data_IF_934710124896
#
_entry.id   IF_934710124896
#
_cell.length_a   1.000
_cell.length_b   1.000
_cell.length_c   1.000
_cell.angle_alpha   90.00
_cell.angle_beta   90.00
_cell.angle_gamma   90.00
#
_symmetry.space_group_name_H-M   'P 1'
#
loop_
_entity.id
_entity.type
_entity.pdbx_description
1 polymer ?
#
# COMPACT_ATOMS: atom_id res chain seq x y z
N UNK A 1 -27.62 -38.66 -22.38
CA UNK A 1 -26.68 -37.63 -23.34
C UNK A 1 -26.88 -36.14 -23.28
N UNK A 2 -26.20 -35.23 -21.69
CA UNK A 2 -26.35 -34.34 -21.59
C UNK A 2 -24.97 -33.51 -21.73
N UNK A 3 -24.19 -32.90 -22.40
CA UNK A 3 -23.40 -32.71 -22.24
C UNK A 3 -23.23 -31.31 -21.32
N UNK A 4 -22.48 -31.09 -20.32
CA UNK A 4 -22.10 -30.18 -19.55
C UNK A 4 -20.81 -29.75 -19.60
N UNK A 5 -20.82 -28.68 -20.69
CA UNK A 5 -19.40 -27.64 -20.48
C UNK A 5 -19.82 -26.96 -19.19
N UNK A 6 -18.32 -27.31 -18.93
CA UNK A 6 -17.74 -25.80 -17.89
C UNK A 6 -16.57 -25.44 -18.25
N UNK A 7 -17.11 -24.32 -18.92
CA UNK A 7 -15.83 -22.72 -18.87
C UNK A 7 -16.16 -21.88 -17.87
N UNK A 8 -15.49 -22.51 -16.64
CA UNK A 8 -15.22 -22.04 -15.07
C UNK A 8 -13.79 -20.88 -15.31
N UNK A 9 -14.03 -19.91 -15.59
CA UNK A 9 -13.65 -18.41 -15.07
C UNK A 9 -12.25 -18.48 -14.39
N UNK A 10 -10.43 -18.39 -15.02
CA UNK A 10 -9.58 -18.48 -13.79
C UNK A 10 -9.64 -17.14 -12.65
N UNK A 11 -9.82 -17.61 -11.56
CA UNK A 11 -10.34 -16.97 -10.46
C UNK A 11 -8.93 -16.59 -10.32
N UNK A 12 -8.37 -15.30 -10.07
CA UNK A 12 -6.96 -14.50 -8.94
C UNK A 12 -7.11 -15.43 -8.03
N UNK A 13 -5.94 -15.95 -7.50
CA UNK A 13 -5.99 -16.92 -6.21
C UNK A 13 -5.67 -16.18 -5.48
N UNK A 14 -6.95 -16.06 -4.15
CA UNK A 14 -7.26 -15.62 -3.29
C UNK A 14 -5.81 -15.80 -2.45
N UNK A 15 -4.63 -15.52 -1.97
CA UNK A 15 -3.65 -16.34 -1.61
C UNK A 15 -4.42 -15.70 0.06
N UNK A 16 -4.39 -17.23 0.80
CA UNK A 16 -4.67 -16.94 2.31
C UNK A 16 -3.86 -15.85 2.98
N UNK A 17 -4.89 -14.74 3.65
CA UNK A 17 -4.32 -13.33 4.07
C UNK A 17 -4.37 -13.72 5.60
N UNK A 18 -2.45 -14.13 5.68
CA UNK A 18 -2.54 -14.24 7.28
C UNK A 18 -3.14 -12.95 8.27
N UNK A 19 -3.71 -12.54 8.90
CA UNK A 19 -4.41 -11.62 9.67
C UNK A 19 -3.01 -10.75 10.15
N UNK A 20 -2.19 -9.86 9.01
CA UNK A 20 -0.98 -9.01 9.87
C UNK A 20 -1.57 -7.61 9.79
N UNK A 21 -2.46 -7.85 8.60
CA UNK A 21 -2.33 -6.32 8.60
C UNK A 21 -4.23 -5.76 8.01
N UNK A 22 -4.45 -4.69 8.15
CA UNK A 22 -5.87 -3.96 8.75
C UNK A 22 -5.82 -2.68 7.93
N UNK A 23 -7.50 -2.66 7.25
CA UNK A 23 -7.75 -1.35 6.40
C UNK A 23 -8.62 -1.09 8.19
N UNK A 24 -8.75 0.50 8.49
CA UNK A 24 -9.07 1.38 9.16
C UNK A 24 -9.72 1.89 8.37
N UNK A 25 -11.29 2.40 8.15
CA UNK A 25 -11.98 3.32 7.45
C UNK A 25 -12.66 4.46 8.11
N UNK A 26 -12.67 5.57 8.12
CA UNK A 26 -13.05 6.85 8.54
C UNK A 26 -14.20 7.92 8.00
N UNK A 27 -14.47 9.01 8.11
CA UNK A 27 -14.71 9.74 7.43
C UNK A 27 -14.69 11.12 7.91
N UNK A 28 -14.37 12.29 7.39
CA UNK A 28 -13.95 13.48 7.62
C UNK A 28 -14.91 14.27 8.16
N UNK A 29 -14.74 14.66 8.98
CA UNK A 29 -15.95 16.02 9.73
C UNK A 29 -15.46 17.45 9.63
N UNK A 30 -14.14 17.30 8.79
CA UNK A 30 -13.42 19.15 8.50
C UNK A 30 -14.49 19.41 7.34
N UNK A 31 -15.34 21.09 8.05
CA UNK A 31 -16.09 22.09 7.26
C UNK A 31 -15.56 21.88 5.80
N UNK A 32 -14.23 21.70 5.69
CA UNK A 32 -13.97 21.84 3.60
C UNK A 32 -14.24 20.83 3.16
N UNK A 33 -13.97 19.70 3.74
CA UNK A 33 -14.92 18.25 3.19
C UNK A 33 -15.61 17.05 3.83
N UNK A 34 -16.79 17.50 4.09
CA UNK A 34 -17.69 16.73 5.05
C UNK A 34 -17.76 15.76 4.77
N UNK A 35 -17.62 14.25 5.61
CA UNK A 35 -17.86 12.76 4.94
C UNK A 35 -16.89 12.35 3.60
N UNK A 36 -15.58 13.28 3.41
CA UNK A 36 -14.39 12.51 2.55
C UNK A 36 -13.78 11.54 3.77
N UNK A 37 -13.35 10.32 2.74
CA UNK A 37 -13.29 9.07 2.77
C UNK A 37 -11.85 8.97 3.33
N UNK A 38 -11.51 8.05 4.73
CA UNK A 38 -9.88 8.48 5.01
C UNK A 38 -9.75 6.70 5.34
N UNK A 39 -8.89 5.98 4.68
CA UNK A 39 -8.32 4.47 5.24
C UNK A 39 -7.19 4.66 5.10
N UNK A 40 -6.61 3.77 6.36
CA UNK A 40 -5.65 3.40 7.12
C UNK A 40 -5.43 2.53 7.10
N UNK A 41 -3.87 2.14 5.96
CA UNK A 41 -3.18 0.33 5.99
C UNK A 41 -2.11 0.70 7.03
N UNK A 42 -2.30 -0.89 8.25
CA UNK A 42 -1.26 -0.82 8.83
C UNK A 42 -1.53 -2.38 9.59
N UNK A 43 -0.28 -2.49 10.39
CA UNK A 43 -0.12 -3.50 10.84
C UNK A 43 -0.76 -3.68 11.95
N UNK A 44 -1.45 -4.99 12.95
CA UNK A 44 -2.33 -5.39 13.49
C UNK A 44 -1.73 -6.11 14.53
N UNK A 45 -0.78 -6.87 14.26
CA UNK A 45 -0.11 -7.77 15.63
C UNK A 45 1.35 -7.22 16.35
N UNK A 46 1.81 -7.36 17.37
CA UNK A 46 2.82 -6.88 17.64
C UNK A 46 4.10 -7.74 16.67
N UNK A 47 3.99 -8.74 16.00
CA UNK A 47 5.16 -9.34 15.19
C UNK A 47 4.92 -8.29 13.83
N UNK A 48 3.88 -8.16 13.02
CA UNK A 48 3.78 -7.11 12.16
C UNK A 48 3.93 -5.87 12.33
N UNK A 49 3.79 -5.33 13.74
CA UNK A 49 4.31 -3.84 14.00
C UNK A 49 6.18 -3.91 14.00
N UNK A 50 6.61 -4.86 14.60
CA UNK A 50 7.97 -5.01 14.62
C UNK A 50 8.54 -5.08 13.28
N UNK A 51 8.34 -5.89 12.57
CA UNK A 51 8.59 -5.71 11.26
C UNK A 51 8.25 -5.10 10.57
N UNK A 52 7.23 -4.30 10.72
CA UNK A 52 6.67 -3.19 9.28
C UNK A 52 7.60 -1.68 10.16
N UNK A 53 7.86 -1.80 11.44
CA UNK A 53 8.58 -0.55 11.40
C UNK A 53 10.25 -0.36 11.25
N UNK A 54 10.79 -1.68 11.09
CA UNK A 54 12.13 -1.72 10.42
C UNK A 54 12.01 -1.96 9.03
N UNK A 55 11.27 -2.43 8.32
CA UNK A 55 11.21 -2.23 6.80
C UNK A 55 10.91 -1.18 6.60
N UNK A 56 9.59 0.05 7.25
CA UNK A 56 9.47 1.40 6.48
C UNK A 56 10.32 2.26 6.84
N UNK A 57 11.27 2.09 7.76
CA UNK A 57 12.65 2.61 8.21
C UNK A 57 13.62 2.83 7.21
N UNK A 58 13.49 1.42 6.66
CA UNK A 58 14.85 1.45 5.39
C UNK A 58 14.39 1.75 3.91
N UNK A 59 12.81 1.85 3.77
CA UNK A 59 12.17 2.29 2.49
C UNK A 59 12.11 3.34 2.35
N UNK A 60 11.76 3.96 3.62
CA UNK A 60 12.17 5.53 3.45
C UNK A 60 13.36 6.06 3.60
N UNK A 61 14.55 5.64 3.65
CA UNK A 61 15.95 5.96 3.15
C UNK A 61 16.25 5.63 1.81
N UNK A 62 15.73 4.38 0.96
CA UNK A 62 15.50 4.25 -0.27
C UNK A 62 15.21 5.62 -0.77
N UNK A 63 14.09 5.89 -0.47
CA UNK A 63 13.29 6.84 -1.61
C UNK A 63 13.76 8.16 -0.95
N UNK A 64 14.50 8.04 -0.07
CA UNK A 64 15.14 9.43 -0.18
C UNK A 64 16.79 9.68 -0.78
N UNK A 65 17.12 8.50 -1.16
CA UNK A 65 18.35 8.31 -1.87
C UNK A 65 17.51 8.49 -3.41
N UNK A 66 16.61 8.79 -4.36
CA UNK A 66 15.82 8.32 -5.05
C UNK A 66 15.44 7.11 -5.75
N UNK A 67 15.52 6.66 -4.85
CA UNK A 67 15.58 4.74 -5.51
C UNK A 67 13.98 4.52 -5.38
N UNK A 68 13.48 3.39 -5.63
CA UNK A 68 12.10 2.75 -5.94
C UNK A 68 12.11 1.77 -4.66
N UNK A 69 10.98 1.71 -4.22
CA UNK A 69 10.61 0.95 -3.13
C UNK A 69 9.03 -0.26 -3.70
N UNK A 70 9.15 -0.91 -4.12
CA UNK A 70 8.24 -2.32 -4.66
C UNK A 70 7.36 -2.70 -3.34
N UNK A 71 5.86 -2.99 -3.38
CA UNK A 71 5.19 -2.92 -2.40
C UNK A 71 4.27 -4.17 -3.09
N UNK A 72 4.44 -4.78 -3.53
CA UNK A 72 3.46 -5.87 -3.99
C UNK A 72 2.83 -5.71 -5.51
N UNK A 73 1.89 -5.49 -5.54
CA UNK A 73 1.25 -4.77 -6.36
C UNK A 73 1.24 -3.32 -7.01
N UNK A 74 1.81 -2.54 -6.25
CA UNK A 74 2.68 -1.02 -6.21
C UNK A 74 3.48 -0.73 -6.22
N UNK A 75 4.35 0.47 -6.75
CA UNK A 75 5.49 0.59 -6.39
C UNK A 75 5.33 2.18 -6.30
N UNK A 76 6.11 2.79 -5.24
CA UNK A 76 6.79 3.95 -4.88
C UNK A 76 8.11 4.36 -5.22
N UNK A 77 8.24 5.90 -5.67
CA UNK A 77 9.04 6.11 -6.28
C UNK A 77 8.97 7.69 -6.12
N UNK A 78 10.64 8.13 -6.31
CA UNK A 78 10.38 9.75 -5.60
C UNK A 78 10.94 10.24 -7.68
N UNK A 79 9.76 11.13 -7.58
CA UNK A 79 9.68 11.77 -9.05
C UNK A 79 10.10 13.39 -8.73
N UNK A 80 11.29 13.83 -9.05
CA UNK A 80 11.80 15.49 -8.46
C UNK A 80 11.32 15.45 -7.14
N UNK A 81 10.36 16.12 -6.77
CA UNK A 81 10.25 16.57 -5.01
C UNK A 81 8.89 15.87 -4.52
N UNK A 82 8.60 15.28 -5.49
CA UNK A 82 7.16 14.21 -5.28
C UNK A 82 7.36 12.88 -5.22
N UNK A 83 6.53 11.93 -4.24
CA UNK A 83 5.95 10.60 -4.40
C UNK A 83 5.23 9.97 -5.35
N UNK A 84 5.68 9.39 -6.59
CA UNK A 84 4.43 8.93 -7.14
C UNK A 84 3.94 6.99 -6.83
N UNK A 85 2.98 6.41 -6.81
CA UNK A 85 2.30 5.30 -6.73
C UNK A 85 1.89 4.80 -7.64
N UNK A 86 2.43 4.08 -8.22
CA UNK A 86 2.71 3.12 -9.84
C UNK A 86 2.11 1.70 -9.89
N UNK A 87 1.20 1.09 -10.53
CA UNK A 87 1.11 -0.19 -10.53
C UNK A 87 2.76 -1.13 -10.76
N UNK A 88 2.92 -2.37 -10.11
CA UNK A 88 4.11 -2.86 -9.83
C UNK A 88 3.44 -4.24 -10.69
N UNK A 89 3.10 -5.10 -9.82
CA UNK A 89 2.99 -6.64 -10.28
C UNK A 89 1.28 -7.14 -10.56
N UNK A 90 0.80 -6.96 -11.18
CA UNK A 90 -0.83 -7.62 -11.59
C UNK A 90 -1.07 -8.93 -10.44
N UNK A 91 -0.07 -9.50 -10.38
CA UNK A 91 0.17 -10.92 -9.68
C UNK A 91 1.06 -10.72 -8.54
N UNK A 92 0.86 -10.14 -7.46
CA UNK A 92 2.17 -10.12 -6.19
C UNK A 92 2.49 -11.41 -5.60
N UNK A 93 3.64 -11.68 -5.79
CA UNK A 93 4.48 -12.87 -5.20
C UNK A 93 5.35 -11.82 -4.49
N UNK A 94 6.13 -13.45 -3.62
CA UNK A 94 7.45 -12.81 -2.39
C UNK A 94 8.48 -11.85 -3.61
N UNK A 95 8.99 -12.43 -4.78
CA UNK A 95 9.76 -11.38 -5.41
C UNK A 95 9.48 -10.02 -6.00
N UNK A 96 8.37 -9.25 -6.06
CA UNK A 96 7.83 -8.42 -6.14
C UNK A 96 7.53 -7.34 -5.09
N UNK A 97 8.55 -7.32 -3.96
CA UNK A 97 9.01 -6.72 -2.65
C UNK A 97 10.22 -6.02 -2.29
N UNK A 98 10.44 -4.79 -2.49
CA UNK A 98 12.05 -4.72 -2.13
C UNK A 98 12.57 -5.22 -0.96
N UNK A 99 12.82 -5.74 -1.07
CA UNK A 99 13.67 -6.80 0.44
C UNK A 99 14.44 -5.72 1.11
N UNK A 100 14.81 -5.77 2.71
CA UNK A 100 15.05 -4.90 3.28
C UNK A 100 15.76 -5.83 4.55
N UNK A 101 16.68 -5.28 5.39
CA UNK A 101 17.15 -6.43 6.04
C UNK A 101 16.51 -6.19 7.94
N UNK A 102 15.63 -6.63 7.82
CA UNK A 102 15.24 -6.40 9.49
C UNK A 102 15.59 -7.19 10.42
N UNK A 103 15.46 -6.79 11.59
CA UNK A 103 15.61 -7.44 12.46
C UNK A 103 14.50 -7.81 13.00
N UNK A 104 13.67 -9.04 12.89
CA UNK A 104 12.02 -9.90 13.30
C UNK A 104 12.51 -11.16 13.55
N UNK A 105 11.77 -11.17 14.67
CA UNK A 105 11.30 -12.98 15.02
C UNK A 105 10.68 -13.64 14.33
N UNK A 106 9.61 -13.37 12.74
CA UNK A 106 9.47 -13.93 12.11
C UNK A 106 10.29 -14.76 11.20
N UNK A 107 10.55 -16.00 11.01
CA UNK A 107 11.22 -16.92 10.07
C UNK A 107 10.22 -16.65 8.64
N UNK A 108 11.42 -16.47 7.65
CA UNK A 108 11.02 -16.07 6.42
C UNK A 108 9.88 -16.01 5.55
N UNK A 109 9.48 -17.46 5.58
CA UNK A 109 8.08 -17.50 5.36
C UNK A 109 6.67 -16.71 6.20
N UNK A 110 7.04 -16.44 6.91
CA UNK A 110 6.02 -15.34 7.67
C UNK A 110 6.28 -13.93 7.25
N UNK A 111 7.92 -13.63 7.24
CA UNK A 111 7.82 -12.53 6.65
C UNK A 111 7.21 -12.14 4.81
N UNK A 112 7.32 -13.05 4.21
CA UNK A 112 6.80 -13.19 3.19
C UNK A 112 5.25 -13.55 3.00
N UNK A 113 4.89 -13.75 3.69
CA UNK A 113 3.26 -13.84 4.21
C UNK A 113 2.32 -12.65 4.40
N UNK A 114 3.44 -11.91 5.64
CA UNK A 114 3.21 -10.27 5.63
C UNK A 114 2.75 -9.38 4.83
N UNK A 115 3.95 -9.61 3.63
CA UNK A 115 4.11 -8.75 2.49
C UNK A 115 2.93 -8.65 2.04
N UNK A 116 3.04 -10.32 1.74
CA UNK A 116 1.48 -10.30 0.69
C UNK A 116 0.27 -9.91 1.35
N UNK A 117 0.08 -10.10 2.34
CA UNK A 117 -1.21 -9.94 3.01
C UNK A 117 -1.31 -7.79 3.43
N UNK A 118 -0.31 -7.46 3.51
CA UNK A 118 0.33 -5.71 3.63
C UNK A 118 -0.45 -5.33 1.73
N UNK A 119 0.31 -6.12 0.88
CA UNK A 119 -0.11 -5.92 -0.64
C UNK A 119 -1.60 -5.72 -1.04
N UNK A 120 -2.11 -7.11 0.24
CA UNK A 120 -3.49 -7.09 -0.63
C UNK A 120 -4.90 -6.29 0.35
N UNK A 121 -4.09 -5.57 1.50
CA UNK A 121 -4.66 -4.73 2.11
C UNK A 121 -4.71 -3.45 1.52
N UNK A 122 -3.82 -3.12 0.88
CA UNK A 122 -3.44 -2.18 -0.08
C UNK A 122 -3.98 -2.06 -1.14
N UNK A 123 -3.99 -2.92 -1.66
CA UNK A 123 -4.57 -3.06 -2.91
C UNK A 123 -6.30 -2.74 -2.63
N UNK A 124 -6.92 -3.46 -1.62
CA UNK A 124 -8.35 -3.31 -1.04
C UNK A 124 -8.74 -1.91 -0.93
N UNK A 125 -7.60 -1.11 -0.38
CA UNK A 125 -7.51 0.15 0.51
C UNK A 125 -8.24 0.92 -0.75
N UNK A 126 -6.71 0.91 -1.78
CA UNK A 126 -6.66 1.75 -3.11
C UNK A 126 -8.40 1.02 -4.21
N UNK A 127 -8.95 0.06 -4.25
CA UNK A 127 -9.97 -0.18 -4.47
C UNK A 127 -10.87 0.73 -3.90
N UNK A 128 -11.04 0.64 -2.50
CA UNK A 128 -12.57 1.21 -1.96
C UNK A 128 -12.46 2.43 -2.04
N UNK A 129 -11.19 3.13 -1.24
CA UNK A 129 -10.89 4.82 -1.79
C UNK A 129 -11.37 5.21 -3.19
N UNK A 130 -10.76 4.30 -4.43
CA UNK A 130 -11.54 5.25 -5.83
C UNK A 130 -13.14 5.21 -5.73
N UNK A 131 -13.60 4.18 -5.38
CA UNK A 131 -14.86 3.98 -5.41
C UNK A 131 -15.54 5.12 -4.70
N UNK A 132 -14.81 5.45 -3.82
CA UNK A 132 -15.38 6.75 -2.77
C UNK A 132 -14.85 8.05 -2.72
N UNK A 133 -13.73 8.48 -3.74
CA UNK A 133 -13.13 9.57 -4.49
C UNK A 133 -14.26 10.54 -5.31
N UNK A 134 -15.41 10.92 -4.51
CA UNK A 134 -16.88 11.62 -4.90
C UNK A 134 -17.46 11.84 -3.96
N UNK A 135 -17.94 13.44 -3.84
CA UNK A 135 -17.68 14.19 -4.30
C UNK A 135 -16.33 14.73 -3.70
N UNK A 136 -15.96 14.07 -2.71
CA UNK A 136 -14.95 14.44 -2.43
C UNK A 136 -13.32 13.85 -2.63
N UNK A 137 -12.22 13.96 -2.81
CA UNK A 137 -10.55 12.79 -3.03
C UNK A 137 -10.83 12.50 -1.73
N UNK A 138 -10.75 10.56 -1.92
CA UNK A 138 -10.35 9.92 -0.54
C UNK A 138 -9.19 9.44 -0.45
N UNK A 139 -8.45 9.46 0.80
CA UNK A 139 -7.55 8.78 1.41
C UNK A 139 -7.21 7.92 1.66
N UNK A 140 -5.65 7.28 1.53
CA UNK A 140 -5.46 5.83 1.78
C UNK A 140 -4.05 5.91 2.40
N UNK A 141 -3.59 6.22 3.34
CA UNK A 141 -2.53 6.70 4.18
C UNK A 141 -2.03 4.59 4.83
N UNK A 142 -0.51 4.53 4.11
CA UNK A 142 -0.14 3.40 4.35
C UNK A 142 0.81 4.21 5.45
N UNK A 143 0.28 3.15 6.66
CA UNK A 143 1.34 3.43 7.92
C UNK A 143 2.82 3.91 8.42
N UNK A 144 3.10 5.40 8.46
CA UNK A 144 4.52 5.58 7.90
C UNK A 144 5.18 5.82 7.23
N UNK A 145 4.37 5.35 5.75
CA UNK A 145 5.21 5.27 4.59
C UNK A 145 4.70 6.26 3.66
N UNK A 146 3.13 6.50 3.71
CA UNK A 146 2.45 7.02 2.26
C UNK A 146 1.27 7.39 2.23
N UNK A 147 1.00 8.30 2.24
CA UNK A 147 -0.01 9.06 2.22
C UNK A 147 -1.11 9.39 0.85
N UNK A 148 -1.41 8.50 -0.08
CA UNK A 148 -2.15 8.56 -1.09
C UNK A 148 -3.57 9.29 -1.23
N UNK A 149 -3.89 10.10 -2.29
CA UNK A 149 -4.94 10.71 -2.51
C UNK A 149 -5.66 10.32 -3.60
N UNK A 150 -6.85 9.97 -3.69
CA UNK A 150 -7.28 9.31 -5.29
C UNK A 150 -8.69 10.50 -5.24
N UNK A 151 -8.43 11.13 -6.62
CA UNK A 151 -9.61 11.96 -6.95
C UNK A 151 -10.32 11.37 -7.72
N UNK A 152 -11.38 12.29 -8.15
CA UNK A 152 -12.76 12.04 -8.46
C UNK A 152 -12.44 11.97 -10.47
N UNK A 153 -11.43 12.04 -11.13
CA UNK A 153 -11.03 11.79 -12.06
C UNK A 153 -10.04 10.87 -12.55
N UNK A 154 -9.59 10.44 -11.32
CA UNK A 154 -8.90 8.61 -11.59
C UNK A 154 -7.14 9.02 -11.33
N UNK A 155 -6.92 10.30 -11.13
CA UNK A 155 -5.66 10.86 -10.63
C UNK A 155 -5.31 10.45 -9.14
N UNK A 156 -3.98 10.93 -8.61
CA UNK A 156 -3.50 9.92 -7.48
C UNK A 156 -2.46 10.78 -7.54
N UNK A 157 -2.12 11.41 -6.02
CA UNK A 157 -0.88 12.30 -5.40
C UNK A 157 -0.32 11.40 -4.44
N UNK A 158 0.70 11.41 -4.25
CA UNK A 158 1.37 10.63 -3.02
C UNK A 158 2.06 11.51 -2.48
N UNK A 159 2.44 11.64 -1.22
CA UNK A 159 2.74 12.13 -0.08
C UNK A 159 3.96 11.24 1.18
N UNK A 160 4.89 11.55 1.90
CA UNK A 160 5.65 11.02 3.05
C UNK A 160 4.41 11.00 3.88
N UNK A 161 4.34 10.00 4.67
CA UNK A 161 3.34 9.74 5.93
C UNK A 161 4.07 9.75 6.85
N UNK A 162 4.31 10.66 7.75
CA UNK A 162 4.84 11.09 8.89
C UNK A 162 6.15 10.87 8.87
N UNK A 163 6.86 11.35 7.62
CA UNK A 163 8.36 11.58 7.58
C UNK A 163 8.40 12.68 6.38
N UNK A 164 9.95 13.12 5.98
CA UNK A 164 10.09 14.51 5.00
C UNK A 164 11.35 13.71 3.43
N UNK A 165 10.49 14.17 2.49
CA UNK A 165 11.32 14.07 1.59
C UNK A 165 12.80 14.47 1.71
N UNK A 166 14.32 14.76 1.14
CA UNK A 166 15.39 15.50 1.09
C UNK A 166 14.66 16.53 0.21
N UNK A 167 15.18 17.56 0.50
CA UNK A 167 14.85 18.86 -0.40
C UNK A 167 16.47 19.20 -0.97
N UNK A 168 15.66 19.43 -2.78
CA UNK A 168 16.25 19.54 -3.88
C UNK A 168 16.85 20.88 -3.36
N UNK A 169 18.32 21.07 -3.33
CA UNK A 169 18.68 22.31 -3.39
C UNK A 169 18.91 22.56 -4.52
N UNK A 170 18.33 23.63 -4.89
CA UNK A 170 18.11 24.24 -6.98
C UNK A 170 19.51 24.07 -7.15
N UNK A 171 20.15 23.40 -8.05
CA UNK A 171 21.56 23.60 -8.71
C UNK A 171 21.21 24.39 -9.96
#
# INVERSE_FOLDING_TARGET
MALLGLLGLGLAQVVQTANFFGITASQSRAAATPGAWRYTVGPRTAEARAFWSGAVAQWQAILQRGGRVELGAYALRLEGDRLRLEPHCATPNPSCFTRVAVSSALPAWQQDALLLDFSNALVQALAEAGKRAKPYPATVTVSKLVRVQLNSDGTRSAEPSGWKLPKLEAR
#
